data_IF_722258155652
#
_entry.id   IF_722258155652
#
_cell.length_a   1.000
_cell.length_b   1.000
_cell.length_c   1.000
_cell.angle_alpha   90.00
_cell.angle_beta   90.00
_cell.angle_gamma   90.00
#
_symmetry.space_group_name_H-M   'P 1'
#
loop_
_entity.id
_entity.type
_entity.pdbx_description
1 polymer ?
#
# COMPACT_ATOMS: atom_id res chain seq x y z
N UNK A 1 -8.28 12.79 22.24
CA UNK A 1 -7.44 13.28 23.05
C UNK A 1 -5.62 13.43 22.89
N UNK A 2 -5.09 14.33 21.41
CA UNK A 2 -4.29 14.06 21.14
C UNK A 2 -3.07 14.21 21.86
N UNK A 3 -2.14 13.24 21.84
CA UNK A 3 -0.79 13.47 23.20
C UNK A 3 -0.19 15.19 22.86
N UNK A 4 0.49 15.35 23.71
CA UNK A 4 1.35 16.56 23.46
C UNK A 4 2.68 16.34 22.98
N UNK A 5 3.64 15.44 22.83
CA UNK A 5 4.47 15.11 21.57
C UNK A 5 3.64 15.06 20.23
N UNK A 6 2.58 14.70 20.07
CA UNK A 6 1.74 15.19 18.61
C UNK A 6 1.46 16.49 18.14
N UNK A 7 1.48 17.24 19.33
CA UNK A 7 1.23 18.42 18.64
C UNK A 7 2.72 19.08 18.91
N UNK A 8 3.78 18.80 19.18
CA UNK A 8 4.75 19.18 18.93
C UNK A 8 5.38 19.05 18.07
N UNK A 9 5.00 18.10 17.12
CA UNK A 9 5.44 17.52 15.86
C UNK A 9 4.51 18.15 14.81
N UNK A 10 3.20 18.28 14.79
CA UNK A 10 2.40 18.90 14.07
C UNK A 10 2.66 20.66 13.91
N UNK A 11 3.38 21.08 14.86
CA UNK A 11 4.13 22.77 14.43
C UNK A 11 5.15 22.82 13.95
N UNK A 12 5.45 21.53 13.78
CA UNK A 12 7.04 21.83 13.13
C UNK A 12 7.03 21.23 11.45
N UNK A 13 5.72 20.74 10.64
CA UNK A 13 5.94 20.69 9.78
C UNK A 13 5.42 21.47 8.90
N UNK A 14 6.22 22.19 7.79
CA UNK A 14 5.92 23.02 7.14
C UNK A 14 5.18 22.86 5.96
N UNK A 15 4.65 23.98 5.10
CA UNK A 15 3.35 23.73 4.12
C UNK A 15 3.34 22.95 3.10
N UNK A 16 4.85 22.38 2.74
CA UNK A 16 5.22 21.54 1.76
C UNK A 16 4.78 19.95 2.39
N UNK A 17 5.28 19.44 3.69
CA UNK A 17 4.94 18.76 4.15
C UNK A 17 3.36 17.94 4.60
N UNK A 18 2.93 19.40 4.96
CA UNK A 18 1.03 18.90 4.92
C UNK A 18 0.82 19.13 3.52
N UNK A 19 0.75 20.16 2.78
CA UNK A 19 0.26 19.40 1.20
C UNK A 19 1.06 17.93 0.47
N UNK A 20 2.35 17.56 1.41
CA UNK A 20 2.72 16.13 1.10
C UNK A 20 1.40 15.49 1.82
N UNK A 21 1.74 15.42 2.50
CA UNK A 21 0.63 14.56 3.66
C UNK A 21 -0.87 14.54 3.06
N UNK A 22 -1.60 16.05 2.52
CA UNK A 22 -2.57 16.48 2.51
C UNK A 22 -2.88 15.14 0.52
N UNK A 23 -1.57 15.53 -0.22
CA UNK A 23 -1.70 14.77 -1.53
C UNK A 23 -1.71 13.23 -1.14
N UNK A 24 -1.07 12.59 -0.48
CA UNK A 24 -0.95 11.30 0.04
C UNK A 24 -2.06 10.48 0.24
N UNK A 25 -3.11 11.40 1.18
CA UNK A 25 -4.42 10.95 1.81
C UNK A 25 -5.33 10.57 0.45
N UNK A 26 -5.12 12.24 0.06
CA UNK A 26 -5.99 12.29 -1.93
C UNK A 26 -5.89 11.05 -2.46
N UNK A 27 -4.54 10.87 -2.90
CA UNK A 27 -4.23 9.70 -4.24
C UNK A 27 -4.25 8.25 -3.66
N UNK A 28 -4.38 8.20 -2.10
CA UNK A 28 -4.27 6.76 -1.77
C UNK A 28 -5.81 6.21 -1.79
N UNK A 29 -6.80 7.45 -1.29
CA UNK A 29 -8.46 7.38 -1.04
C UNK A 29 -8.83 7.06 -2.58
N UNK A 30 -8.38 8.01 -3.53
CA UNK A 30 -9.31 8.34 -5.00
C UNK A 30 -8.84 6.87 -5.79
N UNK A 31 -7.07 6.64 -5.71
CA UNK A 31 -6.60 6.01 -6.60
C UNK A 31 -7.46 4.58 -6.27
N UNK A 32 -7.23 4.37 -4.51
CA UNK A 32 -7.37 2.55 -4.11
C UNK A 32 -8.79 2.63 -4.07
N UNK A 33 -9.64 3.76 -3.87
CA UNK A 33 -11.48 3.34 -4.02
C UNK A 33 -11.65 3.50 -5.33
N UNK A 34 -11.27 3.87 -6.90
CA UNK A 34 -11.92 3.87 -8.22
C UNK A 34 -10.73 2.33 -8.25
N UNK A 35 -9.91 2.06 -8.27
CA UNK A 35 -9.73 0.39 -8.28
C UNK A 35 -10.70 -0.43 -8.16
N UNK A 36 -10.93 -0.38 -6.49
CA UNK A 36 -11.82 -0.94 -5.55
C UNK A 36 -13.26 -1.22 -6.82
N UNK A 37 -14.11 0.05 -6.91
CA UNK A 37 -15.25 -0.08 -7.31
C UNK A 37 -15.10 -0.36 -8.86
N UNK A 38 -14.38 -0.07 -9.53
CA UNK A 38 -14.00 -0.78 -11.03
C UNK A 38 -13.89 -2.07 -10.95
N UNK A 39 -13.13 -2.56 -10.04
CA UNK A 39 -12.98 -3.93 -9.75
C UNK A 39 -14.64 -4.67 -9.42
N UNK A 40 -15.34 -3.78 -8.45
CA UNK A 40 -16.56 -3.97 -8.06
C UNK A 40 -17.42 -4.17 -9.23
N UNK A 41 -17.53 -3.54 -10.54
CA UNK A 41 -18.48 -3.75 -12.04
C UNK A 41 -17.91 -4.73 -12.44
N UNK A 42 -17.19 -5.03 -12.54
CA UNK A 42 -16.51 -5.95 -13.56
C UNK A 42 -17.19 -7.77 -12.79
N UNK A 43 -17.52 -7.85 -11.92
CA UNK A 43 -17.76 -8.84 -10.66
C UNK A 43 -17.38 -10.47 -10.11
N UNK A 44 -15.89 -9.53 -10.82
CA UNK A 44 -14.87 -10.61 -10.25
C UNK A 44 -14.07 -10.28 -9.67
N UNK A 45 -14.55 -9.64 -8.60
CA UNK A 45 -14.28 -9.30 -7.04
C UNK A 45 -13.86 -10.18 -6.09
N UNK A 46 -14.63 -11.38 -6.05
CA UNK A 46 -14.28 -12.69 -5.52
C UNK A 46 -12.77 -12.97 -5.63
N UNK A 47 -12.69 -13.00 -6.97
CA UNK A 47 -10.91 -13.65 -7.46
C UNK A 47 -10.10 -12.58 -7.59
N UNK A 48 -10.60 -11.37 -7.76
CA UNK A 48 -9.28 -10.23 -7.85
C UNK A 48 -8.41 -9.38 -6.47
N UNK A 49 -9.43 -9.78 -4.92
CA UNK A 49 -9.56 -9.78 -3.83
C UNK A 49 -8.25 -10.23 -3.66
N UNK A 50 -7.96 -11.32 -3.14
CA UNK A 50 -6.96 -12.56 -2.88
C UNK A 50 -5.73 -12.10 -3.34
N UNK A 51 -5.94 -11.25 -5.11
CA UNK A 51 -4.45 -10.79 -5.48
C UNK A 51 -4.33 -9.51 -5.56
N UNK A 52 -5.02 -8.72 -5.06
CA UNK A 52 -4.88 -7.21 -5.07
C UNK A 52 -4.57 -6.99 -3.42
N UNK A 53 -5.31 -7.60 -2.90
CA UNK A 53 -4.94 -7.58 -1.10
C UNK A 53 -4.17 -8.31 -0.56
N UNK A 54 -3.89 -9.83 -0.94
CA UNK A 54 -3.17 -10.85 -0.54
C UNK A 54 -1.61 -10.38 -0.94
N UNK A 55 -1.31 -9.82 -2.39
CA UNK A 55 -0.37 -9.35 -3.05
C UNK A 55 -0.09 -7.95 -2.65
N UNK A 56 -0.66 -7.07 -2.33
CA UNK A 56 -0.36 -5.68 -1.97
C UNK A 56 0.85 -6.16 -0.88
N UNK A 57 1.55 -6.85 0.16
CA UNK A 57 2.73 -6.49 0.63
C UNK A 57 4.02 -7.09 0.00
N UNK A 58 3.95 -7.94 -1.31
CA UNK A 58 4.71 -8.13 -2.30
C UNK A 58 5.37 -6.75 -2.76
N UNK A 59 4.05 -6.27 -3.64
CA UNK A 59 3.58 -4.66 -4.31
C UNK A 59 4.53 -3.87 -3.36
N UNK A 60 4.34 -3.62 -2.13
CA UNK A 60 5.03 -2.90 -1.15
C UNK A 60 6.50 -3.18 -0.74
N UNK A 61 7.02 -4.19 -0.98
CA UNK A 61 8.49 -4.73 -0.37
C UNK A 61 8.90 -3.94 -2.00
N UNK A 62 8.50 -4.52 -3.35
CA UNK A 62 8.83 -3.97 -4.21
C UNK A 62 9.20 -2.01 -4.42
N UNK A 63 8.00 -1.63 -4.02
CA UNK A 63 8.36 0.12 -3.78
C UNK A 63 9.17 0.56 -2.61
N UNK A 64 9.47 -0.34 -1.50
CA UNK A 64 10.08 -0.28 -0.55
C UNK A 64 11.70 -0.43 -0.56
N UNK A 65 11.85 -1.45 -1.98
CA UNK A 65 13.71 -1.45 -2.61
C UNK A 65 13.52 -0.69 -3.12
N UNK A 66 12.73 -0.30 -4.53
CA UNK A 66 13.15 0.35 -5.36
C UNK A 66 13.01 2.17 -5.19
N UNK A 67 11.63 2.86 -4.21
CA UNK A 67 12.24 4.02 -4.07
C UNK A 67 12.84 4.57 -2.83
N UNK A 68 12.61 3.74 -1.69
CA UNK A 68 13.38 4.15 0.11
C UNK A 68 14.65 3.58 -0.70
N UNK A 69 14.94 2.80 -1.28
CA UNK A 69 16.42 2.14 -1.70
C UNK A 69 16.33 0.46 -0.48
N UNK A 70 15.27 0.23 0.18
CA UNK A 70 15.34 -0.78 1.56
C UNK A 70 16.71 -2.18 1.04
N UNK A 71 17.19 -2.47 1.67
CA UNK A 71 17.82 -3.61 1.70
C UNK A 71 17.28 -4.53 1.83
N UNK A 72 16.14 -5.21 1.17
CA UNK A 72 15.59 -6.40 1.12
C UNK A 72 16.20 -7.86 1.32
N UNK A 73 16.15 -8.66 2.35
CA UNK A 73 17.12 -9.81 3.00
C UNK A 73 16.18 -11.11 1.55
N UNK A 74 16.99 -11.68 1.43
CA UNK A 74 16.75 -13.23 0.59
C UNK A 74 15.51 -14.15 1.28
N UNK A 75 15.46 -13.77 2.36
CA UNK A 75 14.53 -14.81 3.48
C UNK A 75 13.14 -13.94 3.22
N UNK A 76 13.06 -12.28 3.20
CA UNK A 76 11.83 -11.22 2.46
C UNK A 76 11.67 -11.76 0.91
N UNK A 77 12.74 -11.83 0.29
CA UNK A 77 12.01 -12.49 -1.06
C UNK A 77 12.06 -13.56 -1.07
N UNK A 78 11.71 -14.55 -0.51
CA UNK A 78 11.72 -15.84 -0.50
C UNK A 78 10.32 -15.57 0.01
N UNK A 79 9.65 -15.26 0.77
CA UNK A 79 8.67 -14.79 1.58
C UNK A 79 7.42 -13.70 1.18
N UNK A 80 8.00 -13.48 0.14
CA UNK A 80 7.16 -11.86 -1.24
C UNK A 80 7.10 -13.13 -2.05
N UNK A 81 7.97 -14.04 -2.41
CA UNK A 81 7.90 -15.00 -3.82
C UNK A 81 5.97 -16.11 -3.32
N UNK A 82 6.19 -16.53 -2.01
CA UNK A 82 5.70 -17.06 -1.25
C UNK A 82 4.28 -16.98 -1.29
N UNK A 83 3.95 -15.78 -0.72
CA UNK A 83 2.68 -14.85 -1.12
C UNK A 83 2.68 -14.68 -2.66
N UNK A 84 3.27 -13.98 -3.19
CA UNK A 84 2.80 -14.46 -4.84
C UNK A 84 2.01 -14.78 -5.07
N UNK A 85 2.92 -16.63 -4.91
CA UNK A 85 2.30 -17.33 -5.45
C UNK A 85 0.79 -17.93 -4.82
N UNK A 86 0.52 -17.87 -3.49
CA UNK A 86 -0.47 -18.15 -2.71
C UNK A 86 -1.52 -16.81 -3.14
N UNK A 87 -1.58 -16.12 -3.65
CA UNK A 87 -2.08 -15.06 -4.06
C UNK A 87 -2.63 -15.43 -5.59
N UNK A 88 -1.99 -15.93 -6.21
CA UNK A 88 -1.95 -16.56 -7.91
C UNK A 88 -2.97 -17.21 -7.90
N UNK A 89 -2.45 -19.02 -7.02
CA UNK A 89 -3.19 -19.98 -6.94
C UNK A 89 -4.76 -19.32 -6.34
N UNK A 90 -5.01 -18.66 -5.73
CA UNK A 90 -6.80 -17.98 -5.72
C UNK A 90 -7.26 -17.42 -6.78
N UNK A 91 -6.54 -16.83 -7.16
CA UNK A 91 -6.95 -16.48 -8.74
C UNK A 91 -7.32 -17.20 -9.54
N UNK A 92 -7.32 -18.47 -9.99
CA UNK A 92 -7.11 -19.50 -10.50
C UNK A 92 -8.81 -20.29 -9.89
#
# INVERSE_FOLDING_TARGET
MISPGIRGELQTFGRREWLAFGASGLISLLLAQYFYYSSLEDHDVARLFPFLFGGAPVLTMLLAWHFLGEVVSLKAWAGGGLIFAGSLLMFW
#
